data_IF_494613852543
#
_entry.id   IF_494613852543
#
_cell.length_a   1.000
_cell.length_b   1.000
_cell.length_c   1.000
_cell.angle_alpha   90.00
_cell.angle_beta   90.00
_cell.angle_gamma   90.00
#
_symmetry.space_group_name_H-M   'P 1'
#
loop_
_entity.id
_entity.type
_entity.pdbx_description
1 polymer ?
#
# COMPACT_ATOMS: atom_id res chain seq x y z
N UNK A 1 60.09 -0.98 34.10
CA UNK A 1 61.25 -1.89 35.05
C UNK A 1 60.69 -3.42 35.20
N UNK A 2 60.23 -4.19 33.96
CA UNK A 2 61.01 -5.26 33.91
C UNK A 2 61.36 -6.37 34.98
N UNK A 3 60.35 -7.34 34.41
CA UNK A 3 61.04 -8.46 34.23
C UNK A 3 60.47 -9.48 32.90
N UNK A 4 61.68 -10.10 32.35
CA UNK A 4 61.58 -10.49 30.86
C UNK A 4 62.21 -11.97 30.87
N UNK A 5 61.54 -12.61 29.79
CA UNK A 5 62.00 -14.29 29.50
C UNK A 5 60.87 -14.52 28.26
N UNK A 6 60.93 -14.80 27.60
CA UNK A 6 61.86 -15.29 26.05
C UNK A 6 61.50 -16.64 26.41
N UNK A 7 60.98 -17.46 25.26
CA UNK A 7 60.95 -17.68 23.61
C UNK A 7 60.24 -18.32 23.32
N UNK A 8 59.97 -18.66 22.14
CA UNK A 8 59.79 -19.90 21.11
C UNK A 8 57.88 -20.20 20.79
N UNK A 9 57.17 -20.03 19.82
CA UNK A 9 57.75 -19.97 18.29
C UNK A 9 57.27 -21.47 17.98
N UNK A 10 56.41 -21.10 17.47
CA UNK A 10 56.40 -22.61 15.89
C UNK A 10 54.87 -21.84 15.45
N UNK A 11 54.61 -22.02 14.07
CA UNK A 11 53.93 -21.47 12.91
C UNK A 11 52.55 -22.07 13.00
N UNK A 12 51.46 -21.94 12.34
CA UNK A 12 50.59 -22.18 11.06
C UNK A 12 49.06 -22.62 11.36
N UNK A 13 48.38 -21.76 10.31
CA UNK A 13 46.50 -22.03 9.92
C UNK A 13 45.65 -21.74 10.88
N UNK A 14 45.08 -21.27 9.79
CA UNK A 14 43.86 -20.75 9.78
C UNK A 14 42.62 -21.81 9.31
N UNK A 15 41.91 -21.97 10.63
CA UNK A 15 40.30 -22.08 10.22
C UNK A 15 39.63 -21.97 10.59
N UNK A 16 38.84 -21.11 9.89
CA UNK A 16 37.26 -21.23 10.12
C UNK A 16 36.43 -22.05 9.30
N UNK A 17 35.81 -22.87 10.70
CA UNK A 17 34.69 -23.99 10.24
C UNK A 17 33.63 -23.96 11.44
N UNK A 18 32.22 -24.20 10.70
CA UNK A 18 31.36 -25.26 11.24
C UNK A 18 30.63 -24.85 12.17
N UNK A 19 29.64 -24.27 11.84
CA UNK A 19 28.31 -23.75 12.45
C UNK A 19 27.02 -23.76 11.96
N UNK A 20 27.05 -25.20 10.91
CA UNK A 20 26.47 -24.84 9.81
C UNK A 20 25.64 -26.31 9.48
N UNK A 21 25.08 -27.40 10.12
CA UNK A 21 25.00 -28.82 10.30
C UNK A 21 23.68 -29.29 10.68
N UNK A 22 22.45 -28.43 11.38
CA UNK A 22 21.46 -29.03 12.41
C UNK A 22 20.58 -28.33 11.69
N UNK A 23 20.11 -28.04 10.21
CA UNK A 23 18.99 -27.54 9.63
C UNK A 23 17.94 -28.31 8.35
N UNK A 24 19.15 -29.61 8.18
CA UNK A 24 18.88 -30.68 7.26
C UNK A 24 17.58 -31.20 6.76
N UNK A 25 16.43 -31.34 7.42
CA UNK A 25 15.73 -32.28 7.70
C UNK A 25 14.36 -31.77 7.67
N UNK A 26 14.13 -30.66 7.24
CA UNK A 26 12.55 -29.79 7.21
C UNK A 26 12.57 -29.04 6.01
N UNK A 27 12.41 -29.21 5.12
CA UNK A 27 12.45 -28.83 3.94
C UNK A 27 11.83 -29.99 2.78
N UNK A 28 10.29 -30.53 2.48
CA UNK A 28 10.03 -31.27 1.59
C UNK A 28 8.59 -31.45 2.11
N UNK A 29 8.16 -30.09 1.80
CA UNK A 29 6.67 -29.64 1.23
C UNK A 29 6.46 -28.33 1.01
N UNK A 30 7.74 -28.00 -0.50
CA UNK A 30 6.61 -26.77 -1.23
C UNK A 30 6.48 -27.94 -2.81
N UNK A 31 4.84 -28.58 -2.37
CA UNK A 31 4.49 -29.29 -3.15
C UNK A 31 2.87 -28.94 -3.24
N UNK A 32 2.45 -28.42 -4.11
CA UNK A 32 0.39 -27.71 -4.32
C UNK A 32 0.11 -28.08 -3.28
N UNK A 33 -0.38 -27.31 -2.75
CA UNK A 33 -1.31 -27.00 -1.67
C UNK A 33 -2.43 -27.19 -2.49
N UNK A 34 -3.70 -28.31 -2.46
CA UNK A 34 -4.83 -28.92 -2.61
C UNK A 34 -6.01 -28.22 -1.83
N UNK A 35 -6.82 -27.29 -2.06
CA UNK A 35 -7.88 -26.83 -0.91
C UNK A 35 -8.31 -28.16 -0.63
N UNK A 36 -8.82 -28.26 0.99
CA UNK A 36 -9.35 -29.08 1.34
C UNK A 36 -10.07 -28.72 2.84
N UNK A 37 -11.68 -28.00 2.82
CA UNK A 37 -12.94 -28.08 4.05
C UNK A 37 -12.14 -26.47 5.50
N UNK A 38 -13.05 -26.37 5.73
CA UNK A 38 -14.57 -25.78 4.87
C UNK A 38 -15.01 -24.89 6.19
N UNK A 39 -15.52 -23.96 5.92
CA UNK A 39 -16.30 -22.67 6.37
C UNK A 39 -16.88 -21.52 5.68
N UNK A 40 -18.29 -22.22 5.88
CA UNK A 40 -19.23 -21.05 5.23
C UNK A 40 -19.14 -20.35 4.01
N UNK A 41 -18.86 -20.68 2.68
CA UNK A 41 -18.68 -19.90 1.91
C UNK A 41 -19.84 -19.10 1.05
N UNK A 42 -19.94 -17.98 0.72
CA UNK A 42 -20.78 -17.34 -0.06
C UNK A 42 -20.02 -18.08 -1.62
N UNK A 43 -20.75 -18.55 -1.94
CA UNK A 43 -20.32 -19.02 -3.36
C UNK A 43 -19.52 -18.35 -4.60
N UNK A 44 -18.35 -18.99 -4.61
CA UNK A 44 -17.19 -17.70 -5.87
C UNK A 44 -17.59 -18.74 -6.71
N UNK A 45 -17.70 -17.72 -7.60
CA UNK A 45 -18.13 -18.74 -8.94
C UNK A 45 -16.75 -18.57 -9.68
N UNK A 46 -15.76 -18.74 -9.25
CA UNK A 46 -14.58 -18.56 -9.74
C UNK A 46 -13.54 -19.80 -9.10
N UNK A 47 -13.79 -21.13 -10.24
CA UNK A 47 -13.24 -22.03 -9.86
C UNK A 47 -11.84 -22.17 -11.05
N UNK A 48 -11.45 -20.72 -11.67
CA UNK A 48 -10.40 -20.86 -12.35
C UNK A 48 -8.93 -21.08 -11.24
N UNK A 49 -8.63 -22.32 -11.79
CA UNK A 49 -7.09 -22.24 -11.64
C UNK A 49 -6.21 -21.33 -11.59
N UNK A 50 -5.24 -21.08 -10.67
CA UNK A 50 -4.30 -19.84 -10.75
C UNK A 50 -3.43 -19.86 -10.03
N UNK A 51 -1.78 -19.77 -10.98
CA UNK A 51 -0.82 -20.12 -10.53
C UNK A 51 0.13 -18.97 -10.25
N UNK A 52 0.68 -19.33 -9.02
CA UNK A 52 2.06 -18.60 -8.58
C UNK A 52 3.22 -18.08 -9.43
N UNK A 53 3.73 -17.17 -9.60
CA UNK A 53 4.99 -17.01 -10.63
C UNK A 53 5.90 -17.18 -10.63
N UNK A 54 6.56 -18.20 -10.72
CA UNK A 54 7.74 -18.84 -11.39
C UNK A 54 9.29 -18.18 -11.46
N UNK A 55 10.24 -18.01 -10.40
CA UNK A 55 11.41 -17.29 -10.44
C UNK A 55 12.46 -18.94 -11.45
N UNK A 56 12.68 -18.45 -12.22
CA UNK A 56 13.63 -19.34 -13.12
C UNK A 56 15.21 -19.49 -12.55
N UNK A 57 15.80 -20.63 -12.30
CA UNK A 57 17.36 -21.14 -12.49
C UNK A 57 18.13 -20.09 -12.58
N UNK A 58 17.99 -19.55 -13.28
CA UNK A 58 19.13 -18.28 -13.70
C UNK A 58 18.48 -16.94 -13.42
N UNK A 59 17.58 -16.68 -13.08
CA UNK A 59 16.61 -15.50 -12.82
C UNK A 59 17.26 -14.79 -11.43
N UNK A 60 17.56 -13.16 -11.43
CA UNK A 60 17.94 -12.80 -10.84
C UNK A 60 16.30 -11.83 -9.84
N UNK A 61 16.68 -12.45 -8.29
CA UNK A 61 15.69 -11.09 -7.61
C UNK A 61 16.32 -10.11 -6.82
N UNK A 62 15.58 -8.93 -7.43
CA UNK A 62 16.09 -7.82 -6.60
C UNK A 62 14.52 -7.79 -5.00
N UNK A 63 15.18 -7.31 -4.15
CA UNK A 63 14.08 -6.81 -3.20
C UNK A 63 13.81 -5.24 -2.90
N UNK A 64 12.83 -5.10 -3.21
CA UNK A 64 12.48 -3.56 -3.07
C UNK A 64 12.63 -3.43 -1.22
N UNK A 65 13.44 -2.72 -0.40
CA UNK A 65 13.65 -3.03 0.70
C UNK A 65 13.53 -1.51 1.52
N UNK A 66 12.62 -1.80 2.48
CA UNK A 66 12.80 -0.70 3.63
C UNK A 66 13.50 -1.14 4.94
N UNK A 67 13.35 -0.35 5.72
CA UNK A 67 13.90 -0.57 7.15
C UNK A 67 13.35 -1.21 8.08
N UNK A 68 12.23 -1.92 7.27
CA UNK A 68 11.02 -2.62 8.11
C UNK A 68 10.77 -3.71 8.40
N UNK A 69 10.61 -4.37 8.99
CA UNK A 69 10.22 -6.35 9.39
C UNK A 69 9.76 -6.84 7.91
N UNK A 70 8.72 -6.57 7.40
CA UNK A 70 8.21 -7.54 6.53
C UNK A 70 9.50 -7.14 4.90
N UNK A 71 9.58 -6.12 4.10
CA UNK A 71 10.86 -6.11 3.55
C UNK A 71 12.11 -7.06 3.85
N UNK A 72 12.52 -7.02 4.96
CA UNK A 72 13.63 -7.57 5.88
C UNK A 72 13.43 -9.17 5.69
N UNK A 73 12.29 -9.70 6.23
CA UNK A 73 11.55 -11.01 5.95
C UNK A 73 11.72 -11.71 4.68
N UNK A 74 11.50 -10.72 3.50
CA UNK A 74 11.37 -11.17 2.22
C UNK A 74 12.85 -11.37 1.48
N UNK A 75 13.75 -10.27 2.23
CA UNK A 75 15.37 -10.18 1.77
C UNK A 75 16.09 -11.82 2.44
N UNK A 76 15.40 -11.95 3.32
CA UNK A 76 16.02 -13.32 3.97
C UNK A 76 15.29 -14.48 3.17
N UNK A 77 13.57 -14.47 3.13
CA UNK A 77 13.18 -15.77 2.23
C UNK A 77 13.45 -15.70 0.81
N UNK A 78 14.01 -14.82 0.42
CA UNK A 78 14.33 -15.05 -0.85
C UNK A 78 15.95 -15.33 -1.17
N UNK A 79 16.43 -14.73 -0.02
CA UNK A 79 18.13 -15.54 -0.25
C UNK A 79 18.28 -16.72 0.51
N UNK A 80 17.45 -17.44 1.13
CA UNK A 80 17.39 -18.60 1.60
C UNK A 80 16.90 -19.58 -0.23
N UNK A 81 15.50 -19.04 -0.40
CA UNK A 81 15.06 -19.67 -2.25
C UNK A 81 16.16 -19.99 -2.70
N UNK A 82 17.09 -18.98 -3.32
CA UNK A 82 17.72 -18.19 -3.99
C UNK A 82 19.58 -17.78 -4.23
N UNK A 83 19.51 -18.94 -3.44
CA UNK A 83 21.72 -18.28 -2.88
C UNK A 83 22.10 -17.72 -3.97
N UNK A 84 22.93 -16.58 -3.95
CA UNK A 84 23.66 -15.94 -4.65
C UNK A 84 22.94 -14.90 -5.76
N UNK A 85 21.85 -15.28 -5.82
CA UNK A 85 20.87 -14.44 -7.17
C UNK A 85 20.16 -13.18 -6.68
N UNK A 86 20.34 -13.15 -5.38
CA UNK A 86 19.43 -11.74 -4.87
C UNK A 86 19.97 -10.86 -4.20
N UNK A 87 19.79 -9.35 -4.55
CA UNK A 87 19.99 -8.30 -4.20
C UNK A 87 19.15 -7.15 -3.68
N UNK A 88 19.58 -6.27 -2.79
CA UNK A 88 18.57 -5.40 -1.70
C UNK A 88 17.96 -4.14 -2.69
N UNK A 89 17.06 -3.69 -2.99
CA UNK A 89 17.26 -2.30 -3.48
C UNK A 89 16.56 -1.32 -2.66
N UNK A 90 17.06 -0.12 -1.94
CA UNK A 90 16.54 0.34 -0.99
C UNK A 90 16.43 2.47 -1.82
N UNK A 91 15.12 2.21 -2.15
CA UNK A 91 14.64 3.64 -2.58
C UNK A 91 14.39 5.12 -1.93
N UNK A 92 15.57 6.17 -2.39
CA UNK A 92 15.41 7.15 -1.06
C UNK A 92 14.76 8.28 -1.93
N UNK A 93 13.75 8.42 -1.62
CA UNK A 93 12.13 8.97 -2.25
C UNK A 93 12.37 10.80 -1.78
N UNK A 94 12.71 10.97 -0.57
CA UNK A 94 12.69 11.98 -0.24
C UNK A 94 14.02 12.65 1.02
N UNK A 95 14.49 13.57 0.62
CA UNK A 95 15.82 14.41 1.44
C UNK A 95 15.47 15.18 2.30
N UNK A 96 14.62 16.14 2.68
CA UNK A 96 14.49 16.67 3.57
C UNK A 96 14.10 16.21 5.00
N UNK A 97 13.94 14.92 5.02
CA UNK A 97 14.04 13.76 6.35
C UNK A 97 15.10 13.27 6.30
N UNK A 98 16.73 13.96 5.80
CA UNK A 98 17.58 13.60 5.40
C UNK A 98 17.86 12.83 6.53
N UNK A 99 18.10 12.55 7.56
CA UNK A 99 18.37 11.96 9.19
C UNK A 99 18.01 11.07 9.32
N UNK A 100 16.79 10.24 8.90
CA UNK A 100 16.04 9.41 8.77
C UNK A 100 16.13 8.53 7.68
N UNK A 101 16.13 9.07 6.58
CA UNK A 101 16.29 8.19 5.29
C UNK A 101 17.97 7.96 4.99
N UNK A 102 18.98 8.44 6.01
CA UNK A 102 20.38 8.03 6.16
C UNK A 102 20.17 6.82 7.25
N UNK A 103 19.57 6.96 8.21
CA UNK A 103 19.10 5.84 8.98
C UNK A 103 18.39 4.65 8.85
N UNK A 104 17.48 5.01 8.16
CA UNK A 104 16.91 3.73 7.15
C UNK A 104 17.82 2.98 6.31
N UNK A 105 18.60 3.73 5.24
CA UNK A 105 19.80 3.11 4.93
C UNK A 105 20.90 2.57 4.96
N UNK A 106 21.60 2.71 6.62
CA UNK A 106 22.46 2.31 7.51
C UNK A 106 21.74 0.55 8.02
N UNK A 107 20.31 1.01 8.23
CA UNK A 107 19.54 -0.05 8.68
C UNK A 107 19.38 -1.42 8.17
N UNK A 108 19.49 -0.65 6.45
CA UNK A 108 19.13 -1.88 5.35
C UNK A 108 20.45 -2.44 4.63
N UNK A 109 21.82 -1.72 4.97
CA UNK A 109 22.90 -2.29 4.89
C UNK A 109 22.92 -3.01 5.94
N UNK A 110 22.79 -3.34 7.25
CA UNK A 110 23.29 -4.17 8.39
C UNK A 110 22.43 -5.36 7.56
N UNK A 111 21.26 -5.21 7.26
CA UNK A 111 20.16 -6.21 7.15
C UNK A 111 20.74 -7.16 5.85
N UNK A 112 21.04 -6.45 4.79
CA UNK A 112 21.54 -7.21 3.51
C UNK A 112 22.83 -7.74 4.29
N UNK A 113 23.83 -7.29 4.73
CA UNK A 113 25.34 -8.03 5.28
C UNK A 113 24.93 -9.04 6.17
N UNK A 114 23.87 -9.14 6.96
CA UNK A 114 23.46 -10.22 7.75
C UNK A 114 22.77 -11.50 7.17
N UNK A 115 22.09 -10.58 6.05
CA UNK A 115 21.62 -12.08 5.53
C UNK A 115 22.75 -12.75 4.04
N UNK A 116 23.36 -11.83 3.69
CA UNK A 116 24.74 -12.39 2.66
C UNK A 116 24.15 -11.67 1.15
N UNK A 117 23.76 -10.49 1.26
CA UNK A 117 23.00 -9.96 -0.07
C UNK A 117 24.06 -9.09 -0.19
N UNK A 118 24.29 -8.36 -1.56
CA UNK A 118 24.52 -7.30 -2.20
C UNK A 118 23.22 -6.33 -1.82
N UNK A 119 23.57 -5.00 -2.03
CA UNK A 119 22.15 -3.89 -2.00
C UNK A 119 22.60 -2.35 -2.99
N UNK A 120 21.81 -1.96 -2.95
CA UNK A 120 22.47 -0.20 -3.94
C UNK A 120 21.40 0.46 -3.16
N UNK A 121 21.37 1.44 -3.15
CA UNK A 121 20.47 2.69 -3.19
C UNK A 121 20.20 3.55 -4.22
N UNK A 122 19.17 3.79 -4.30
CA UNK A 122 18.76 4.67 -5.63
C UNK A 122 17.82 5.44 -5.02
N UNK A 123 18.07 7.04 -5.94
CA UNK A 123 17.37 7.39 -5.91
C UNK A 123 16.73 8.34 -6.49
N UNK A 124 15.09 8.29 -6.06
CA UNK A 124 13.57 8.44 -6.85
C UNK A 124 13.21 9.60 -6.61
N UNK A 125 13.68 10.37 -5.94
CA UNK A 125 12.96 11.97 -5.30
C UNK A 125 12.16 12.80 -6.24
N UNK A 126 13.36 12.72 -7.27
CA UNK A 126 12.70 13.83 -8.41
C UNK A 126 11.01 12.99 -8.93
N UNK A 127 11.05 11.53 -9.22
CA UNK A 127 9.74 10.50 -9.64
C UNK A 127 9.01 11.09 -8.16
N UNK A 128 9.28 10.59 -7.35
CA UNK A 128 8.27 11.16 -5.98
C UNK A 128 7.65 12.42 -6.03
N UNK A 129 8.54 13.33 -6.36
CA UNK A 129 8.32 14.70 -6.00
C UNK A 129 7.26 14.96 -7.02
N UNK A 130 7.74 14.48 -8.08
CA UNK A 130 6.91 15.23 -9.61
C UNK A 130 5.68 14.16 -9.24
N UNK A 131 5.52 12.99 -9.33
CA UNK A 131 4.25 12.01 -9.42
C UNK A 131 3.61 11.62 -8.12
N UNK A 132 3.95 12.12 -7.13
CA UNK A 132 3.36 11.79 -6.27
C UNK A 132 2.50 13.08 -5.35
N UNK A 133 3.74 13.57 -4.66
CA UNK A 133 4.39 15.24 -3.90
C UNK A 133 3.51 15.95 -4.64
N UNK A 134 3.76 16.58 -5.47
CA UNK A 134 3.15 17.67 -6.21
C UNK A 134 1.64 17.62 -6.34
N UNK A 135 1.16 16.50 -7.39
CA UNK A 135 -0.21 16.10 -7.24
C UNK A 135 -1.27 16.18 -5.81
N UNK A 136 -0.59 15.10 -4.82
CA UNK A 136 -1.22 15.26 -3.37
C UNK A 136 -1.47 16.76 -3.10
N UNK A 137 -0.13 17.59 -2.85
CA UNK A 137 -0.78 19.03 -2.96
C UNK A 137 -1.72 19.67 -3.46
N UNK A 138 -1.71 19.22 -4.74
CA UNK A 138 -2.51 20.22 -6.04
C UNK A 138 -3.82 19.70 -5.20
N UNK A 139 -4.25 18.42 -4.96
CA UNK A 139 -5.46 18.07 -4.89
C UNK A 139 -6.21 18.52 -3.50
N UNK A 140 -5.10 18.43 -2.49
CA UNK A 140 -5.48 19.00 -1.08
C UNK A 140 -6.17 20.59 -1.35
N UNK A 141 -5.43 21.43 -2.19
CA UNK A 141 -5.83 22.41 -2.17
C UNK A 141 -6.87 22.55 -3.11
N UNK A 142 -7.70 21.90 -4.20
CA UNK A 142 -8.77 21.44 -4.57
C UNK A 142 -10.15 20.98 -3.23
N UNK A 143 -9.72 20.82 -2.14
CA UNK A 143 -10.59 20.15 -1.64
C UNK A 143 -10.42 18.83 -1.53
N UNK A 144 -9.84 18.16 -2.11
CA UNK A 144 -9.68 16.61 -2.54
C UNK A 144 -9.05 16.14 -0.96
N UNK A 145 -9.66 14.68 -0.90
CA UNK A 145 -8.79 13.77 0.18
C UNK A 145 -7.44 12.81 -0.73
N UNK A 146 -6.67 13.41 -1.26
CA UNK A 146 -5.91 12.31 -2.19
C UNK A 146 -5.09 11.06 -0.76
N UNK A 147 -4.91 9.93 -2.05
CA UNK A 147 -4.27 8.61 -1.62
C UNK A 147 -2.50 8.75 -1.83
N UNK A 148 -2.07 9.15 -1.50
CA UNK A 148 -0.38 9.03 -2.04
C UNK A 148 0.19 7.97 -2.18
N UNK A 149 -0.23 6.94 -1.33
CA UNK A 149 0.49 5.37 -1.19
C UNK A 149 0.08 4.82 -2.36
N UNK A 150 -1.26 5.23 -2.94
CA UNK A 150 -1.17 4.31 -4.02
C UNK A 150 -0.37 4.86 -5.33
N UNK A 151 -0.21 6.53 -5.25
CA UNK A 151 0.36 6.61 -6.31
C UNK A 151 2.08 6.53 -6.02
N UNK A 152 2.30 6.41 -4.97
CA UNK A 152 3.38 5.75 -4.84
C UNK A 152 4.25 4.35 -5.52
N UNK A 153 3.28 3.54 -5.25
CA UNK A 153 3.19 1.92 -5.57
C UNK A 153 3.27 2.82 -6.99
N UNK A 154 2.05 3.26 -7.70
CA UNK A 154 2.06 3.47 -9.35
C UNK A 154 3.41 3.96 -10.28
N UNK A 155 3.70 4.97 -9.43
CA UNK A 155 4.62 5.96 -10.13
C UNK A 155 6.28 5.66 -9.51
N UNK A 156 6.28 5.41 -8.22
CA UNK A 156 7.74 5.31 -7.50
C UNK A 156 8.64 3.75 -8.00
N UNK A 157 7.13 2.69 -7.17
CA UNK A 157 7.79 1.16 -6.52
C UNK A 157 7.71 0.34 -8.12
N UNK A 158 6.63 0.39 -8.60
CA UNK A 158 6.28 -0.03 -9.82
C UNK A 158 6.23 0.53 -11.14
N UNK A 159 6.69 2.07 -11.06
CA UNK A 159 7.10 2.64 -11.98
C UNK A 159 8.64 3.01 -12.18
N UNK A 160 9.45 3.92 -11.67
CA UNK A 160 10.59 4.74 -11.42
C UNK A 160 11.36 3.58 -11.43
N UNK A 161 11.26 2.51 -10.14
CA UNK A 161 12.30 1.47 -9.74
C UNK A 161 12.21 0.63 -10.77
N UNK A 162 11.13 0.20 -11.08
CA UNK A 162 11.36 -0.91 -11.90
C UNK A 162 11.45 -0.45 -13.32
N UNK A 163 11.37 1.01 -14.43
CA UNK A 163 11.72 0.98 -15.22
C UNK A 163 13.27 1.02 -15.21
N UNK A 164 14.07 1.56 -13.82
CA UNK A 164 15.62 1.81 -13.07
C UNK A 164 16.12 0.54 -13.83
N UNK A 165 15.25 -0.92 -12.75
CA UNK A 165 16.05 -2.14 -12.93
C UNK A 165 15.99 -2.43 -14.54
N UNK A 166 14.90 -2.37 -15.10
CA UNK A 166 14.61 -2.53 -16.65
C UNK A 166 15.70 -2.60 -17.64
N UNK A 167 16.15 -0.79 -17.18
CA UNK A 167 17.34 -0.14 -17.46
C UNK A 167 18.98 -0.83 -17.29
N UNK A 168 19.06 -1.79 -16.30
CA UNK A 168 19.99 -2.52 -16.65
C UNK A 168 20.06 -3.31 -17.31
N UNK A 169 21.46 -3.86 -17.90
CA UNK A 169 21.76 -4.56 -18.48
C UNK A 169 22.13 -5.50 -18.21
N UNK A 170 21.05 -6.48 -17.44
CA UNK A 170 21.66 -7.80 -16.55
C UNK A 170 21.24 -8.77 -18.08
N UNK A 171 22.20 -10.13 -18.10
CA UNK A 171 22.20 -10.84 -19.42
C UNK A 171 21.03 -11.78 -18.82
N UNK A 172 20.48 -12.05 -17.37
CA UNK A 172 19.45 -12.89 -16.84
C UNK A 172 18.30 -12.06 -16.41
N UNK A 173 16.61 -12.47 -16.80
CA UNK A 173 15.77 -12.16 -16.54
C UNK A 173 15.96 -12.24 -14.94
N UNK A 174 15.12 -11.21 -14.76
CA UNK A 174 15.16 -10.43 -13.58
C UNK A 174 13.49 -10.53 -12.69
N UNK A 175 13.32 -10.25 -11.45
CA UNK A 175 11.86 -9.98 -10.91
C UNK A 175 12.50 -9.08 -9.02
N UNK A 176 10.84 -8.43 -9.32
CA UNK A 176 10.62 -7.22 -8.07
C UNK A 176 10.01 -7.89 -6.76
N UNK A 177 11.22 -8.38 -6.07
CA UNK A 177 9.85 -8.86 -4.85
C UNK A 177 10.00 -7.81 -3.77
N UNK A 178 8.67 -7.73 -3.34
CA UNK A 178 8.37 -6.82 -1.95
C UNK A 178 7.69 -7.37 -1.00
N UNK A 179 7.70 -6.65 0.46
CA UNK A 179 7.39 -7.22 1.38
C UNK A 179 5.60 -6.45 1.96
N UNK A 180 4.47 -6.52 0.22
CA UNK A 180 3.30 -6.11 0.25
C UNK A 180 2.76 -7.73 0.53
N UNK A 181 1.31 -7.56 1.11
CA UNK A 181 0.41 -8.58 2.08
C UNK A 181 -0.53 -8.49 0.33
N UNK A 182 -0.07 -9.09 -0.93
CA UNK A 182 -1.06 -9.55 -1.68
C UNK A 182 -0.79 -10.51 -2.64
N UNK A 183 -1.55 -11.28 -3.03
CA UNK A 183 -1.63 -11.98 -4.12
C UNK A 183 -1.00 -12.22 -5.50
N UNK A 184 -0.29 -12.60 -6.32
CA UNK A 184 -0.20 -12.49 -7.88
C UNK A 184 -0.93 -14.28 -8.27
N UNK A 185 -1.43 -14.15 -9.24
CA UNK A 185 -2.03 -15.13 -9.99
C UNK A 185 -1.77 -15.41 -11.16
N UNK A 186 -1.58 -16.26 -12.31
CA UNK A 186 -1.60 -16.19 -13.45
C UNK A 186 -3.14 -17.04 -14.02
N UNK A 187 -4.07 -16.78 -14.77
CA UNK A 187 -5.47 -17.44 -15.07
C UNK A 187 -4.78 -18.77 -16.17
N UNK A 188 -4.74 -19.39 -15.85
CA UNK A 188 -4.51 -20.74 -16.90
C UNK A 188 -4.97 -20.91 -18.44
N UNK A 189 -6.07 -20.27 -18.24
CA UNK A 189 -7.40 -19.52 -19.83
C UNK A 189 -6.35 -19.01 -20.64
N UNK A 190 -5.86 -17.41 -20.34
CA UNK A 190 -5.40 -16.53 -21.28
C UNK A 190 -3.98 -16.38 -20.73
N UNK A 191 -3.56 -16.77 -19.89
CA UNK A 191 -2.34 -16.39 -19.28
C UNK A 191 -1.96 -15.24 -19.02
N UNK A 192 -3.30 -14.40 -18.79
CA UNK A 192 -2.82 -12.77 -17.69
C UNK A 192 -2.55 -13.10 -16.16
N UNK A 193 -1.72 -12.33 -16.04
CA UNK A 193 -1.29 -11.77 -14.82
C UNK A 193 -2.45 -10.98 -14.07
N UNK A 194 -2.73 -11.69 -12.69
CA UNK A 194 -3.84 -11.14 -11.93
C UNK A 194 -3.16 -10.48 -10.63
N UNK A 195 -3.58 -9.50 -9.91
CA UNK A 195 -3.56 -8.92 -8.74
C UNK A 195 -4.57 -9.33 -7.89
N UNK A 196 -4.47 -9.80 -6.21
CA UNK A 196 -5.14 -10.28 -5.67
C UNK A 196 -4.69 -10.11 -4.41
N UNK A 197 -6.32 -10.39 -3.64
CA UNK A 197 -6.06 -10.49 -2.08
C UNK A 197 -4.83 -11.62 -1.17
N UNK A 198 -4.41 -10.93 -0.39
CA UNK A 198 -3.98 -11.99 0.14
C UNK A 198 -4.40 -13.06 0.93
N UNK A 199 -4.11 -14.24 1.18
CA UNK A 199 -4.61 -15.19 1.55
C UNK A 199 -5.60 -15.69 3.03
N UNK A 200 -4.45 -15.13 3.80
CA UNK A 200 -4.15 -15.62 5.23
C UNK A 200 -4.46 -14.15 6.03
N UNK A 201 -4.33 -12.90 5.55
CA UNK A 201 -4.29 -11.71 6.29
C UNK A 201 -5.03 -10.52 5.59
N UNK A 202 -6.56 -10.66 5.82
CA UNK A 202 -7.31 -9.69 5.38
C UNK A 202 -7.13 -8.24 5.75
N UNK A 203 -6.68 -8.06 7.34
CA UNK A 203 -6.29 -7.05 8.30
C UNK A 203 -5.38 -5.93 7.34
N UNK A 204 -4.32 -6.78 6.73
CA UNK A 204 -3.42 -6.16 6.29
C UNK A 204 -3.25 -5.94 4.91
N UNK A 205 -4.51 -6.32 3.93
CA UNK A 205 -4.39 -6.22 2.68
C UNK A 205 -4.04 -5.34 1.98
N UNK A 206 -3.29 -5.52 1.39
CA UNK A 206 -2.42 -4.15 0.53
C UNK A 206 -2.75 -3.97 -0.76
N UNK A 207 -3.88 -5.28 -1.34
CA UNK A 207 -4.49 -5.36 -2.55
C UNK A 207 -4.86 -3.39 -3.26
N UNK A 208 -5.48 -2.94 -2.52
CA UNK A 208 -6.45 -1.91 -2.77
C UNK A 208 -5.25 -0.49 -2.61
N UNK A 209 -4.08 -0.26 -2.17
CA UNK A 209 -2.42 0.19 -2.50
C UNK A 209 -2.01 -0.12 -4.02
N UNK A 210 -1.93 -1.39 -4.39
CA UNK A 210 -1.54 -1.72 -6.15
C UNK A 210 -2.70 -1.78 -7.13
N UNK A 211 -3.66 -1.21 -6.62
CA UNK A 211 -4.58 -1.81 -7.55
C UNK A 211 -4.73 -0.82 -8.84
N UNK A 212 -3.75 0.28 -9.03
CA UNK A 212 -3.25 1.16 -10.19
C UNK A 212 -2.12 0.81 -10.54
N UNK A 213 -1.29 -0.18 -10.29
CA UNK A 213 0.05 -0.76 -10.86
C UNK A 213 -0.33 -0.83 -12.05
N UNK A 214 0.49 -0.44 -13.37
CA UNK A 214 0.81 -1.20 -14.78
C UNK A 214 0.62 -2.60 -14.71
N UNK A 215 -0.57 -3.28 -15.27
CA UNK A 215 -0.45 -4.75 -15.37
C UNK A 215 0.63 -5.84 -15.99
N UNK A 216 1.38 -4.88 -16.99
CA UNK A 216 2.31 -5.49 -16.90
C UNK A 216 3.70 -5.79 -16.26
N UNK A 217 3.38 -4.90 -15.15
CA UNK A 217 4.63 -5.06 -14.05
C UNK A 217 4.38 -6.31 -13.33
N UNK A 218 3.15 -7.01 -13.61
CA UNK A 218 2.93 -8.11 -12.76
C UNK A 218 3.63 -9.52 -13.29
N UNK A 219 4.27 -9.17 -14.54
CA UNK A 219 4.70 -10.55 -14.97
C UNK A 219 5.78 -10.54 -14.31
N UNK A 220 6.55 -9.18 -13.27
CA UNK A 220 7.96 -9.86 -13.01
C UNK A 220 8.33 -8.90 -11.33
N UNK A 221 7.02 -9.52 -10.75
CA UNK A 221 6.95 -9.02 -9.09
C UNK A 221 6.95 -10.09 -8.79
N UNK A 222 6.61 -9.92 -7.26
CA UNK A 222 6.73 -11.48 -5.98
C UNK A 222 6.42 -10.42 -4.94
N UNK A 223 5.39 -11.36 -4.45
CA UNK A 223 4.35 -10.94 -3.07
C UNK A 223 4.88 -11.90 -2.07
N UNK A 224 6.18 -12.23 -1.44
CA UNK A 224 6.19 -13.82 -0.96
C UNK A 224 5.18 -13.95 0.58
N UNK A 225 5.05 -12.89 1.21
CA UNK A 225 4.09 -12.38 2.19
C UNK A 225 2.86 -12.72 1.87
N UNK A 226 2.07 -13.30 0.95
CA UNK A 226 0.91 -13.41 0.36
C UNK A 226 -0.12 -14.46 2.06
N UNK A 227 1.21 -15.92 1.65
CA UNK A 227 0.51 -16.73 2.55
C UNK A 227 0.44 -16.22 3.90
N UNK A 228 1.04 -15.55 4.61
CA UNK A 228 1.38 -15.17 6.20
C UNK A 228 0.51 -14.59 6.62
N UNK A 229 0.32 -14.44 7.78
CA UNK A 229 -0.50 -13.34 8.49
C UNK A 229 0.99 -12.83 9.12
N UNK A 230 0.46 -11.41 9.54
CA UNK A 230 1.68 -10.83 10.46
C UNK A 230 2.32 -11.44 11.53
N UNK A 231 2.01 -12.24 12.50
CA UNK A 231 2.66 -12.61 13.74
C UNK A 231 3.71 -13.60 12.92
N UNK A 232 3.22 -14.55 11.80
CA UNK A 232 3.83 -15.45 11.18
C UNK A 232 5.20 -14.97 10.46
N UNK A 233 4.77 -13.59 10.19
CA UNK A 233 6.07 -12.80 9.13
C UNK A 233 6.96 -12.54 10.33
N UNK A 234 6.69 -12.19 11.66
CA UNK A 234 7.59 -11.43 12.81
C UNK A 234 7.89 -13.12 13.19
N UNK A 235 7.36 -14.08 13.48
CA UNK A 235 7.84 -15.10 14.12
C UNK A 235 9.32 -15.57 12.58
N UNK A 236 9.03 -15.45 11.77
CA UNK A 236 9.64 -15.62 10.48
C UNK A 236 10.91 -14.54 10.67
N UNK A 237 11.04 -13.28 10.99
CA UNK A 237 12.09 -12.49 11.06
C UNK A 237 12.69 -13.13 12.76
N UNK A 238 12.11 -13.51 13.62
CA UNK A 238 13.17 -13.78 14.81
C UNK A 238 13.64 -15.03 14.40
N UNK A 239 13.12 -16.14 13.13
CA UNK A 239 13.65 -17.22 13.36
C UNK A 239 15.36 -17.08 12.43
N UNK A 240 15.00 -16.33 11.33
CA UNK A 240 16.15 -15.72 10.55
C UNK A 240 17.27 -15.09 11.37
N UNK A 241 17.23 -14.74 12.96
CA UNK A 241 17.73 -13.25 13.67
C UNK A 241 17.68 -12.31 13.43
N UNK A 242 16.59 -11.33 12.70
CA UNK A 242 16.62 -10.38 12.00
C UNK A 242 16.67 -9.36 13.34
N UNK A 243 17.50 -8.23 13.66
CA UNK A 243 17.04 -7.30 14.02
C UNK A 243 15.85 -6.42 13.95
N UNK A 244 15.41 -6.44 12.99
CA UNK A 244 14.05 -6.02 12.19
C UNK A 244 12.85 -6.57 13.08
N UNK A 245 12.96 -7.53 13.83
CA UNK A 245 11.96 -8.97 14.31
C UNK A 245 10.56 -7.78 15.04
N UNK A 246 11.54 -7.15 15.69
CA UNK A 246 10.58 -5.93 17.00
C UNK A 246 10.63 -4.60 16.95
N UNK A 247 11.08 -4.38 15.39
CA UNK A 247 10.82 -2.74 15.16
C UNK A 247 8.84 -2.85 15.00
N UNK A 248 8.56 -1.93 15.52
CA UNK A 248 7.03 -1.50 14.97
C UNK A 248 6.90 -0.99 13.59
N UNK A 249 5.48 -1.53 13.08
CA UNK A 249 5.42 -0.90 11.99
C UNK A 249 4.76 0.46 11.41
N UNK A 250 5.92 1.02 10.38
CA UNK A 250 5.39 2.33 9.80
C UNK A 250 3.97 2.54 9.62
N UNK A 251 3.55 3.13 10.91
CA UNK A 251 2.05 4.31 10.20
C UNK A 251 2.45 5.59 9.57
N UNK A 252 1.43 5.95 9.01
CA UNK A 252 1.43 7.24 8.39
C UNK A 252 2.11 7.30 6.74
N UNK A 253 2.01 8.32 6.43
CA UNK A 253 2.69 8.52 5.23
C UNK A 253 4.42 8.09 5.26
N UNK A 254 4.96 7.69 4.11
CA UNK A 254 6.24 7.38 4.27
C UNK A 254 7.47 8.86 4.48
N UNK A 255 7.44 9.63 4.18
CA UNK A 255 7.81 11.30 4.37
C UNK A 255 7.24 11.98 5.66
N UNK A 256 5.93 11.92 6.31
CA UNK A 256 5.44 12.31 7.45
C UNK A 256 6.53 11.60 8.82
N UNK A 257 7.45 12.66 9.47
CA UNK A 257 8.07 11.88 10.93
C UNK A 257 6.84 11.55 11.63
N UNK A 258 6.97 10.20 12.42
CA UNK A 258 6.20 9.59 13.37
C UNK A 258 6.37 10.55 14.63
N UNK A 259 7.53 11.19 14.93
CA UNK A 259 7.66 11.67 16.06
C UNK A 259 7.49 13.48 16.19
N UNK A 260 7.47 13.63 14.83
CA UNK A 260 7.14 15.38 14.84
C UNK A 260 6.14 15.86 13.86
N UNK A 261 5.11 16.28 14.04
CA UNK A 261 3.87 17.55 13.59
C UNK A 261 2.97 16.69 12.83
N UNK A 262 1.49 16.60 13.87
CA UNK A 262 0.48 16.38 13.17
C UNK A 262 0.47 16.85 11.59
N UNK A 263 -0.04 16.03 10.72
CA UNK A 263 -0.27 16.09 9.34
C UNK A 263 -0.60 17.18 8.48
N UNK A 264 -1.25 17.89 9.38
CA UNK A 264 -2.03 19.08 9.31
C UNK A 264 -0.80 20.47 9.39
N UNK A 265 -0.06 20.16 10.10
CA UNK A 265 1.13 20.93 10.20
C UNK A 265 2.04 20.64 9.11
N UNK A 266 2.18 19.64 8.53
CA UNK A 266 2.93 19.24 7.69
C UNK A 266 2.36 19.68 5.95
N UNK A 267 1.07 19.87 6.22
CA UNK A 267 0.86 20.31 4.98
C UNK A 267 0.62 22.43 4.84
N UNK A 268 1.00 22.85 6.12
CA UNK A 268 0.85 24.11 6.35
C UNK A 268 1.95 24.61 6.12
N UNK A 269 3.12 23.41 5.87
CA UNK A 269 4.60 24.07 4.98
C UNK A 269 4.51 24.14 3.49
N UNK A 270 3.27 23.85 2.84
CA UNK A 270 3.10 23.60 1.52
C UNK A 270 2.07 24.16 0.80
N UNK A 271 0.68 24.58 1.91
CA UNK A 271 -0.32 24.84 1.70
C UNK A 271 -0.22 26.25 2.64
N UNK A 272 -0.86 27.46 1.50
CA UNK A 272 -0.85 28.53 1.93
C UNK A 272 -2.85 28.61 2.57
N UNK A 273 -2.86 29.44 4.06
CA UNK A 273 -3.61 29.36 4.25
C UNK A 273 -4.61 30.03 3.82
N UNK A 274 -6.23 29.29 3.50
CA UNK A 274 -7.13 30.15 2.96
C UNK A 274 -8.39 30.12 3.80
N UNK A 275 -8.71 30.22 4.70
CA UNK A 275 -9.25 30.80 6.08
C UNK A 275 -10.85 30.94 5.33
N UNK A 276 -12.31 29.95 5.57
CA UNK A 276 -12.91 29.60 5.44
C UNK A 276 -14.21 29.37 6.17
N UNK A 277 -15.82 29.61 6.36
CA UNK A 277 -16.40 29.66 6.62
C UNK A 277 -16.79 27.88 7.36
N UNK A 278 -17.13 27.63 8.64
CA UNK A 278 -17.61 26.08 8.50
C UNK A 278 -19.66 26.24 9.33
N UNK A 279 -20.32 25.47 7.85
CA UNK A 279 -21.55 26.10 8.15
C UNK A 279 -22.13 24.26 8.45
N UNK A 280 -23.65 24.91 9.39
CA UNK A 280 -24.42 23.73 9.18
C UNK A 280 -24.99 23.25 8.01
N UNK A 281 -26.05 22.55 7.80
CA UNK A 281 -27.10 22.28 6.65
C UNK A 281 -27.92 23.11 6.18
N UNK A 282 -28.22 24.30 7.60
CA UNK A 282 -29.12 25.10 7.54
C UNK A 282 -28.66 26.79 7.23
N UNK A 283 -27.54 26.56 6.76
CA UNK A 283 -26.30 27.66 6.07
C UNK A 283 -25.74 28.19 7.52
N UNK A 284 -26.43 28.39 8.61
CA UNK A 284 -25.67 28.56 9.42
C UNK A 284 -24.23 28.38 9.72
N UNK A 285 -23.05 29.78 9.98
CA UNK A 285 -21.97 29.80 10.55
C UNK A 285 -21.99 29.30 11.50
N UNK A 286 -21.04 28.50 11.83
CA UNK A 286 -20.61 28.08 13.32
C UNK A 286 -19.12 28.14 13.71
N UNK A 287 -18.09 28.37 12.96
CA UNK A 287 -16.53 28.56 13.27
C UNK A 287 -16.33 28.69 11.77
N UNK A 288 -14.60 28.92 11.74
CA UNK A 288 -14.02 28.70 11.04
C UNK A 288 -12.86 27.75 10.47
N UNK A 289 -12.46 27.59 9.15
CA UNK A 289 -10.70 26.91 9.20
C UNK A 289 -10.06 27.10 8.59
N UNK A 290 -9.01 27.11 8.49
CA UNK A 290 -7.55 27.91 7.87
C UNK A 290 -7.51 27.13 6.49
N UNK A 291 -8.10 26.48 6.15
CA UNK A 291 -8.19 25.87 4.36
C UNK A 291 -9.07 24.71 4.29
N UNK A 292 -9.68 24.96 3.53
CA UNK A 292 -10.31 23.52 2.92
C UNK A 292 -9.72 22.35 2.83
N UNK A 293 -8.46 22.45 3.00
CA UNK A 293 -7.63 20.47 3.06
C UNK A 293 -7.89 20.13 4.71
N UNK A 294 -8.00 21.13 5.81
CA UNK A 294 -8.11 20.22 6.77
C UNK A 294 -9.19 19.26 7.42
N UNK A 295 -10.15 18.96 6.31
CA UNK A 295 -11.35 18.31 6.46
C UNK A 295 -11.36 17.29 5.52
N UNK A 296 -11.75 15.82 6.28
CA UNK A 296 -12.32 14.85 4.82
C UNK A 296 -13.90 14.70 4.92
N UNK A 297 -14.44 13.97 4.33
CA UNK A 297 -15.55 14.07 4.16
C UNK A 297 -16.27 12.75 4.80
N UNK A 298 -17.00 12.77 5.92
CA UNK A 298 -17.50 11.97 6.98
C UNK A 298 -16.37 12.09 8.00
N UNK A 299 -15.37 12.63 8.26
CA UNK A 299 -14.70 13.02 9.39
C UNK A 299 -15.44 13.66 10.62
N UNK A 300 -15.42 13.38 11.96
CA UNK A 300 -15.76 14.00 13.16
C UNK A 300 -15.61 15.41 12.69
N UNK A 301 -16.58 16.64 13.13
CA UNK A 301 -16.19 17.89 13.20
C UNK A 301 -15.31 18.35 14.44
N UNK A 302 -13.73 19.05 14.42
CA UNK A 302 -13.03 19.57 15.67
C UNK A 302 -13.80 21.18 16.23
N UNK A 303 -15.15 21.57 15.26
CA UNK A 303 -16.16 22.62 15.72
C UNK A 303 -16.34 22.12 17.10
N UNK A 304 -15.97 23.19 18.22
CA UNK A 304 -16.98 23.74 19.74
C UNK A 304 -18.22 24.18 19.28
N UNK A 305 -19.55 23.06 19.28
CA UNK A 305 -20.78 23.33 19.25
C UNK A 305 -21.26 23.20 20.50
N UNK A 306 -22.16 24.60 20.94
CA UNK A 306 -22.58 25.29 21.95
C UNK A 306 -24.09 23.61 22.32
N UNK A 307 -23.09 22.41 23.27
CA UNK A 307 -23.75 21.29 23.43
C UNK A 307 -25.02 21.53 24.75
N UNK A 308 -24.51 22.97 25.23
CA UNK A 308 -26.56 23.12 26.19
C UNK A 308 -27.76 23.31 25.47
N UNK A 309 -27.66 23.92 23.87
CA UNK A 309 -28.64 24.02 23.17
C UNK A 309 -28.82 22.73 22.29
N UNK A 310 -30.50 22.02 22.86
CA UNK A 310 -30.47 21.39 22.08
C UNK A 310 -30.99 21.33 20.44
N UNK A 311 -30.66 22.10 19.96
CA UNK A 311 -30.70 22.22 18.07
C UNK A 311 -28.93 21.73 18.02
N UNK A 312 -28.33 22.09 18.77
CA UNK A 312 -26.12 21.79 18.57
C UNK A 312 -26.09 20.55 19.33
N UNK A 313 -26.68 20.36 20.42
CA UNK A 313 -26.50 18.80 20.86
C UNK A 313 -25.94 17.77 19.92
N UNK A 314 -24.70 17.09 20.42
CA UNK A 314 -24.60 15.99 19.46
C UNK A 314 -23.31 16.15 18.73
N UNK A 315 -23.00 15.06 18.19
CA UNK A 315 -21.78 14.77 16.95
C UNK A 315 -21.91 14.96 15.75
N UNK A 316 -20.86 15.84 15.21
CA UNK A 316 -21.06 16.26 14.01
C UNK A 316 -19.65 16.12 13.51
N UNK A 317 -20.58 16.19 12.00
CA UNK A 317 -18.87 15.21 10.96
C UNK A 317 -19.37 16.27 9.42
N UNK A 318 -18.16 16.48 8.90
CA UNK A 318 -18.36 17.03 7.45
C UNK A 318 -19.10 16.00 6.37
N UNK A 319 -19.82 16.59 5.76
CA UNK A 319 -20.74 16.52 5.07
C UNK A 319 -20.85 16.75 3.93
N UNK A 320 -19.88 17.74 3.77
CA UNK A 320 -19.46 18.42 2.01
C UNK A 320 -18.56 19.45 2.30
N UNK A 321 -17.81 19.82 1.06
CA UNK A 321 -16.62 20.60 1.14
C UNK A 321 -16.91 21.23 -0.01
N UNK A 322 -16.89 22.37 -0.15
CA UNK A 322 -17.07 23.53 -1.77
C UNK A 322 -16.18 24.04 -1.40
N UNK A 323 -15.02 24.34 -2.31
CA UNK A 323 -14.05 24.54 -2.70
C UNK A 323 -14.52 26.27 -3.52
N UNK A 324 -15.41 26.24 -3.96
CA UNK A 324 -15.93 27.28 -5.01
C UNK A 324 -15.97 28.53 -3.77
N UNK A 325 -16.90 28.26 -2.97
CA UNK A 325 -17.38 28.96 -1.83
C UNK A 325 -16.12 29.38 -0.82
N UNK A 326 -15.30 28.36 -0.67
CA UNK A 326 -14.19 27.70 0.74
C UNK A 326 -15.54 27.46 1.67
N UNK A 327 -16.21 26.97 1.66
CA UNK A 327 -16.97 26.43 2.89
C UNK A 327 -16.87 24.78 3.22
N UNK A 328 -17.23 24.11 4.84
CA UNK A 328 -16.91 23.28 5.23
C UNK A 328 -18.52 23.02 5.73
N UNK A 329 -19.19 22.03 5.30
CA UNK A 329 -20.53 21.84 5.39
C UNK A 329 -20.41 20.67 6.95
N UNK A 330 -20.89 21.17 7.55
CA UNK A 330 -21.38 19.94 8.67
C UNK A 330 -22.36 19.29 8.62
N UNK A 331 -22.96 18.35 9.75
CA UNK A 331 -23.79 17.43 9.71
C UNK A 331 -24.02 17.22 10.72
N UNK A 332 -25.35 16.53 12.01
CA UNK A 332 -25.04 15.92 13.11
C UNK A 332 -25.85 14.73 13.11
N UNK A 333 -24.96 13.99 13.65
CA UNK A 333 -25.70 12.22 14.00
C UNK A 333 -24.62 11.59 12.86
N UNK A 334 -23.79 10.27 13.09
CA UNK A 334 -22.84 9.30 11.98
C UNK A 334 -24.13 8.93 11.19
N UNK A 335 -24.94 8.36 11.33
CA UNK A 335 -25.85 8.14 10.30
C UNK A 335 -26.84 9.65 9.46
N UNK A 336 -26.37 10.69 9.53
CA UNK A 336 -26.78 11.73 8.82
C UNK A 336 -27.22 11.53 7.36
N UNK A 337 -27.80 10.94 7.01
CA UNK A 337 -28.29 11.07 5.06
C UNK A 337 -27.86 11.53 4.65
N UNK A 338 -27.03 13.08 4.47
CA UNK A 338 -26.08 13.54 4.15
C UNK A 338 -24.43 13.30 3.80
N UNK A 339 -24.36 12.11 4.65
CA UNK A 339 -22.90 11.66 4.81
C UNK A 339 -23.38 10.44 3.58
N UNK A 340 -24.28 9.80 2.52
CA UNK A 340 -24.46 9.03 2.50
C UNK A 340 -24.81 8.65 1.10
N UNK A 341 -23.81 7.93 -0.16
CA UNK A 341 -24.30 8.11 -1.24
C UNK A 341 -24.41 6.77 -1.97
N UNK A 342 -25.18 6.57 -2.87
CA UNK A 342 -25.32 5.25 -3.26
C UNK A 342 -24.47 4.72 -4.57
N UNK A 343 -23.72 6.39 -4.79
CA UNK A 343 -22.90 5.61 -6.25
C UNK A 343 -21.34 6.65 -6.04
N UNK A 344 -20.70 6.22 -6.85
CA UNK A 344 -19.09 6.81 -6.78
C UNK A 344 -18.83 6.71 -8.70
N UNK A 345 -18.31 7.79 -8.84
CA UNK A 345 -17.67 8.29 -10.08
C UNK A 345 -16.22 8.07 -10.49
N UNK A 346 -15.75 7.84 -11.09
CA UNK A 346 -14.42 7.94 -11.33
C UNK A 346 -14.15 8.55 -12.78
N UNK A 347 -13.75 9.83 -13.46
CA UNK A 347 -13.34 10.57 -14.77
C UNK A 347 -12.02 9.38 -15.54
N UNK A 348 -11.65 8.72 -14.66
CA UNK A 348 -10.19 8.03 -15.10
C UNK A 348 -10.79 6.91 -14.15
N UNK A 349 -10.27 5.78 -14.95
CA UNK A 349 -9.98 4.01 -14.26
C UNK A 349 -9.07 3.25 -14.78
N UNK A 350 -8.12 2.81 -14.45
CA UNK A 350 -7.32 1.62 -14.75
C UNK A 350 -7.99 0.33 -14.22
N UNK A 351 -7.90 -0.20 -15.25
CA UNK A 351 -8.42 -1.42 -15.56
C UNK A 351 -6.69 -2.72 -15.65
N UNK A 352 -7.00 -3.47 -14.60
CA UNK A 352 -6.25 -4.49 -14.45
C UNK A 352 -6.48 -6.04 -15.20
N UNK A 353 -7.98 -5.66 -15.54
CA UNK A 353 -8.42 -6.83 -16.48
C UNK A 353 -8.05 -6.53 -18.11
N UNK A 354 -7.99 -7.51 -19.61
CA UNK A 354 -8.04 -7.55 -20.56
C UNK A 354 -9.46 -7.14 -20.90
N UNK A 355 -9.83 -7.85 -20.47
CA UNK A 355 -11.51 -7.66 -20.71
C UNK A 355 -12.42 -7.29 -19.60
N UNK A 356 -12.58 -5.78 -19.41
CA UNK A 356 -13.46 -5.35 -18.48
C UNK A 356 -15.03 -5.61 -18.96
N UNK A 357 -15.24 -6.06 -20.09
CA UNK A 357 -16.60 -6.10 -20.19
C UNK A 357 -17.67 -7.41 -19.97
N UNK A 358 -16.95 -8.56 -20.38
CA UNK A 358 -16.90 -9.84 -19.68
C UNK A 358 -17.41 -9.44 -17.95
N UNK A 359 -16.06 -9.49 -17.17
CA UNK A 359 -16.00 -9.30 -15.71
C UNK A 359 -17.76 -8.62 -15.21
N UNK A 360 -17.69 -7.32 -15.97
CA UNK A 360 -18.82 -6.68 -15.33
C UNK A 360 -20.44 -7.24 -15.82
N UNK A 361 -19.99 -8.14 -17.29
CA UNK A 361 -21.34 -8.74 -16.70
C UNK A 361 -21.55 -9.66 -16.51
N UNK A 362 -20.54 -10.99 -15.80
CA UNK A 362 -20.63 -11.81 -15.20
C UNK A 362 -21.40 -11.48 -13.86
N UNK A 363 -21.36 -10.06 -13.82
CA UNK A 363 -21.72 -9.52 -12.23
C UNK A 363 -21.01 -10.05 -11.25
N UNK A 364 -21.60 -10.14 -9.85
CA UNK A 364 -20.73 -10.82 -8.37
C UNK A 364 -19.72 -9.10 -8.18
N UNK A 365 -19.43 -8.41 -9.12
CA UNK A 365 -18.61 -7.39 -8.18
C UNK A 365 -18.60 -7.12 -6.91
N UNK A 366 -17.80 -6.50 -6.70
CA UNK A 366 -17.69 -5.64 -4.87
C UNK A 366 -16.71 -4.38 -4.96
N UNK A 367 -16.74 -3.72 -4.35
CA UNK A 367 -15.63 -2.11 -4.92
C UNK A 367 -15.73 -1.94 -2.79
N UNK A 368 -14.23 -0.95 -3.13
CA UNK A 368 -13.79 -0.87 -1.38
C UNK A 368 -13.72 0.53 -1.99
N UNK A 369 -14.19 1.77 -1.31
CA UNK A 369 -13.79 3.06 -1.87
C UNK A 369 -12.74 3.91 -0.46
N UNK A 370 -12.58 3.06 -0.05
CA UNK A 370 -11.71 3.32 1.47
C UNK A 370 -10.47 1.91 1.49
N UNK A 371 -9.50 2.05 2.06
CA UNK A 371 -8.04 0.70 2.35
C UNK A 371 -9.32 0.38 3.70
N UNK A 372 -8.80 -1.22 3.67
CA UNK A 372 -9.90 -2.39 4.50
C UNK A 372 -11.12 -2.44 5.05
N UNK A 373 -12.05 -1.33 4.13
CA UNK A 373 -13.31 -1.07 4.54
C UNK A 373 -14.06 -2.55 3.50
N UNK A 374 -15.02 -3.19 4.51
CA UNK A 374 -15.73 -4.44 4.01
C UNK A 374 -15.77 -4.35 2.71
N UNK A 375 -15.71 -4.95 1.51
CA UNK A 375 -16.41 -4.85 0.40
C UNK A 375 -17.68 -4.27 0.11
N UNK A 376 -17.77 -3.58 -0.55
CA UNK A 376 -19.56 -3.37 -1.43
C UNK A 376 -20.20 -4.26 -1.83
N UNK A 377 -21.29 -4.62 -1.86
CA UNK A 377 -21.82 -5.14 -3.44
C UNK A 377 -22.05 -4.31 -4.46
N UNK A 378 -21.36 -4.67 -6.22
CA UNK A 378 -21.98 -3.31 -7.08
C UNK A 378 -23.04 -4.04 -7.63
N UNK A 379 -24.40 -2.55 -7.67
CA UNK A 379 -25.72 -3.32 -8.27
C UNK A 379 -25.62 -3.01 -9.93
N UNK A 380 -24.55 -1.97 -10.43
CA UNK A 380 -24.36 -1.84 -11.91
C UNK A 380 -23.30 -0.84 -11.84
N UNK A 381 -22.48 -1.05 -13.25
CA UNK A 381 -21.31 -0.12 -13.52
C UNK A 381 -21.80 0.60 -14.71
N UNK A 382 -21.84 1.35 -15.41
CA UNK A 382 -21.30 2.47 -16.64
C UNK A 382 -20.27 2.99 -16.97
N UNK A 383 -19.57 2.35 -18.14
CA UNK A 383 -18.26 3.28 -18.13
C UNK A 383 -18.04 3.48 -19.83
N UNK A 384 -19.61 4.47 -19.95
CA UNK A 384 -19.68 5.47 -21.22
C UNK A 384 -18.37 6.72 -21.02
N UNK A 385 -18.64 7.58 -20.08
CA UNK A 385 -17.78 8.62 -19.64
C UNK A 385 -17.49 8.31 -18.34
N UNK A 386 -15.95 7.67 -18.56
CA UNK A 386 -15.14 7.07 -17.00
C UNK A 386 -15.73 5.78 -16.23
N UNK A 387 -16.20 5.63 -15.10
CA UNK A 387 -16.77 4.86 -14.40
C UNK A 387 -17.99 5.35 -13.79
N UNK A 388 -18.79 4.86 -13.67
CA UNK A 388 -19.85 5.29 -12.36
C UNK A 388 -20.49 3.84 -11.60
N UNK A 389 -20.08 3.84 -10.59
CA UNK A 389 -20.70 2.36 -9.97
C UNK A 389 -21.59 3.22 -9.00
N UNK A 390 -23.02 2.01 -9.22
CA UNK A 390 -23.86 2.06 -8.04
C UNK A 390 -23.85 1.04 -7.27
N UNK A 391 -23.67 0.98 -5.58
CA UNK A 391 -23.92 0.50 -5.14
C UNK A 391 -25.31 -0.09 -4.37
N UNK A 392 -25.19 -1.41 -4.08
CA UNK A 392 -26.34 -2.61 -3.68
C UNK A 392 -27.19 -1.53 -2.38
N UNK A 393 -26.28 -0.86 -1.84
CA UNK A 393 -26.24 -0.23 -0.68
C UNK A 393 -26.40 1.04 -0.52
N UNK A 394 -26.67 2.00 0.44
CA UNK A 394 -25.81 3.48 0.77
C UNK A 394 -24.76 3.37 1.33
N UNK A 395 -23.52 4.11 0.97
CA UNK A 395 -22.21 4.17 1.68
C UNK A 395 -21.86 5.11 2.34
N UNK A 396 -21.25 5.13 3.19
CA UNK A 396 -21.12 6.57 4.57
C UNK A 396 -19.80 6.91 3.75
N UNK A 397 -19.75 8.14 3.90
CA UNK A 397 -18.41 9.00 2.89
C UNK A 397 -17.44 8.76 2.30
N UNK A 398 -17.95 8.64 0.92
CA UNK A 398 -17.64 8.55 -0.51
C UNK A 398 -16.65 10.03 -0.15
N UNK A 399 -15.51 10.11 -0.39
CA UNK A 399 -14.65 10.99 -0.22
C UNK A 399 -14.17 11.36 -1.71
N UNK A 400 -14.18 12.41 -2.27
CA UNK A 400 -13.27 12.35 -3.20
C UNK A 400 -11.64 12.84 -3.11
N UNK A 401 -11.09 11.72 -4.50
CA UNK A 401 -9.63 11.93 -4.28
C UNK A 401 -9.08 10.62 -3.42
N UNK A 402 -10.06 9.94 -3.28
CA UNK A 402 -9.59 8.52 -2.90
C UNK A 402 -9.69 7.69 -3.47
N UNK A 403 -9.37 6.45 -3.36
CA UNK A 403 -9.71 4.90 -4.91
C UNK A 403 -11.23 4.13 -4.81
N UNK A 404 -11.29 4.32 -5.99
CA UNK A 404 -12.94 3.12 -6.21
C UNK A 404 -11.59 2.02 -6.77
N UNK A 405 -11.99 0.72 -5.72
CA UNK A 405 -11.56 -0.54 -6.21
C UNK A 405 -12.71 -1.35 -6.53
N UNK A 406 -12.35 -1.63 -7.79
CA UNK A 406 -13.31 -2.97 -8.23
C UNK A 406 -12.49 -4.13 -7.66
N UNK A 407 -13.64 -5.02 -7.50
CA UNK A 407 -12.62 -6.56 -6.81
C UNK A 407 -13.83 -7.68 -7.59
N UNK A 408 -13.45 -8.80 -8.12
CA UNK A 408 -14.14 -10.03 -8.18
C UNK A 408 -13.41 -11.02 -6.95
N UNK A 409 -14.86 -12.09 -6.22
CA UNK A 409 -13.64 -12.29 -4.99
C UNK A 409 -12.81 -11.37 -4.79
N UNK A 410 -11.43 -12.49 -4.83
CA UNK A 410 -10.05 -12.14 -4.50
C UNK A 410 -9.34 -11.35 -5.67
N UNK A 411 -10.19 -10.74 -6.30
CA UNK A 411 -9.06 -10.71 -7.86
C UNK A 411 -9.35 -9.28 -8.07
N UNK A 412 -8.15 -8.30 -7.95
CA UNK A 412 -8.82 -6.69 -8.48
C UNK A 412 -9.00 -6.74 -9.53
N UNK A 413 -9.53 -5.84 -10.18
CA UNK A 413 -10.62 -5.61 -11.65
C UNK A 413 -10.05 -4.88 -11.86
N UNK A 414 -10.09 -2.88 -11.04
CA UNK A 414 -8.81 -1.85 -11.69
C UNK A 414 -9.55 -1.19 -10.38
N UNK A 415 -9.34 0.04 -10.54
CA UNK A 415 -9.40 1.08 -9.90
C UNK A 415 -9.16 2.62 -10.64
N UNK A 416 -9.93 3.50 -9.79
CA UNK A 416 -10.15 5.12 -10.40
C UNK A 416 -10.00 5.92 -9.13
N UNK A 417 -9.70 7.20 -9.39
CA UNK A 417 -9.53 8.15 -8.49
C UNK A 417 -11.06 8.88 -8.17
N UNK A 418 -11.94 8.70 -7.25
CA UNK A 418 -13.26 8.99 -6.81
C UNK A 418 -13.34 10.40 -7.21
N UNK A 419 -14.27 11.31 -8.43
CA UNK A 419 -13.80 12.19 -8.76
C UNK A 419 -15.33 13.10 -7.62
N UNK A 420 -15.46 14.23 -8.14
CA UNK A 420 -16.61 15.24 -7.01
C UNK A 420 -17.96 14.71 -7.57
N UNK A 421 -19.00 14.28 -7.02
CA UNK A 421 -20.15 14.37 -7.60
C UNK A 421 -20.74 15.50 -7.82
N UNK A 422 -20.68 16.05 -9.15
CA UNK A 422 -21.82 17.17 -9.21
C UNK A 422 -23.51 16.35 -9.05
N UNK A 423 -23.92 17.19 -7.73
CA UNK A 423 -24.87 16.61 -7.14
C UNK A 423 -25.93 17.36 -8.27
N UNK A 424 -26.62 16.61 -9.54
CA UNK A 424 -27.23 16.59 -9.99
C UNK A 424 -27.66 15.28 -10.71
N UNK A 425 -27.99 14.40 -9.57
CA UNK A 425 -29.26 13.38 -9.93
C UNK A 425 -30.22 13.19 -8.97
#
# INVERSE_FOLDING_TARGET
MHRFGVMRGVTGGARAGGLWSCLGNVCRTVRSYRSGQAGRSFSSGFARSVRDPEVGDEDHVFVAMSSGVDSSTVAAMMAEQYPGRVSGVYMANWSSTAKCTEADWNDVQRICKFVGIGCERVNLERDYWTEVFEPMIRMYRQGLTPNPDVGCNRHVKFGALFDYLQGKNLSKRWWLATGHYARLGRDEDNGEHWLMRPVRNPAKDQSYYLSSIDPKTLERVLFPLAPYTKPEVRGLAQRYGLHTASKPDSQGLCFVSQNHNNFRNFLAEYLEPSPGDIVTEDGKVVGKHNGIWHATIGQRSSVSMPQADPNYRGVWYVSDKDPVTNRITIVRGVDNPSLYSQSATCDQFDWLCSDPSTVISEGGLTAQYRSLQDPVPVEHIDTTNGVKVKFATKCRAIAPGQYLVLYHGDRVIGSGMISVNSHHD
#
